data_IF_304435642381
#
_entry.id   IF_304435642381
#
_cell.length_a   1.000
_cell.length_b   1.000
_cell.length_c   1.000
_cell.angle_alpha   90.00
_cell.angle_beta   90.00
_cell.angle_gamma   90.00
#
_symmetry.space_group_name_H-M   'P 1'
#
loop_
_entity.id
_entity.type
_entity.pdbx_description
1 polymer ?
#
# COMPACT_ATOMS: atom_id res chain seq x y z
N UNK A 1 -17.20 -19.00 -20.55
CA UNK A 1 -17.04 -18.09 -21.26
C UNK A 1 -16.30 -17.04 -21.12
N UNK A 2 -14.31 -17.18 -20.81
CA UNK A 2 -13.78 -16.63 -20.48
C UNK A 2 -13.63 -14.93 -20.86
N UNK A 3 -13.98 -13.73 -20.84
CA UNK A 3 -13.58 -13.09 -21.25
C UNK A 3 -12.20 -12.28 -21.75
N UNK A 4 -11.49 -12.72 -23.01
CA UNK A 4 -10.49 -12.63 -23.13
C UNK A 4 -9.37 -11.03 -23.09
N UNK A 5 -8.94 -10.88 -22.36
CA UNK A 5 -8.56 -9.27 -22.01
C UNK A 5 -7.34 -8.85 -22.85
N UNK A 6 -8.18 -8.26 -24.27
CA UNK A 6 -6.75 -7.83 -25.30
C UNK A 6 -6.22 -6.39 -25.05
N UNK A 7 -5.05 -6.68 -23.20
CA UNK A 7 -4.57 -5.20 -23.28
C UNK A 7 -3.23 -5.68 -22.67
N UNK A 8 -2.35 -5.23 -23.08
CA UNK A 8 -0.62 -6.03 -22.54
C UNK A 8 -0.55 -5.18 -21.13
N UNK A 9 -1.42 -4.63 -20.47
CA UNK A 9 -1.57 -4.09 -18.97
C UNK A 9 -1.39 -5.41 -17.99
N UNK A 10 -0.74 -5.57 -17.32
CA UNK A 10 -0.96 -6.15 -15.87
C UNK A 10 -2.16 -5.77 -15.24
N UNK A 11 -3.37 -6.18 -15.00
CA UNK A 11 -4.17 -6.05 -13.75
C UNK A 11 -3.99 -5.88 -12.47
N UNK A 12 -3.32 -5.31 -11.70
CA UNK A 12 -2.94 -5.73 -10.33
C UNK A 12 -4.25 -5.92 -9.39
N UNK A 13 -3.77 -7.21 -8.82
CA UNK A 13 -5.00 -7.81 -7.79
C UNK A 13 -5.32 -6.27 -6.64
N UNK A 14 -6.74 -6.00 -6.58
CA UNK A 14 -6.66 -5.28 -5.39
C UNK A 14 -6.19 -5.45 -4.32
N UNK A 15 -5.22 -4.53 -3.73
CA UNK A 15 -4.67 -4.50 -2.79
C UNK A 15 -4.97 -3.78 -1.28
N UNK A 16 -4.81 -4.07 -0.10
CA UNK A 16 -5.15 -3.24 1.03
C UNK A 16 -4.51 -2.30 1.16
N UNK A 17 -3.05 -2.24 1.08
CA UNK A 17 -2.31 -1.24 1.46
C UNK A 17 -2.23 0.11 1.40
N UNK A 18 -2.95 0.60 -0.03
CA UNK A 18 -3.31 2.19 0.13
C UNK A 18 -4.41 2.53 0.96
N UNK A 19 -5.15 1.84 1.31
CA UNK A 19 -6.30 2.49 2.43
C UNK A 19 -5.72 2.39 3.68
N UNK A 20 -5.07 0.77 4.24
CA UNK A 20 -4.43 1.35 5.49
C UNK A 20 -2.90 2.36 5.25
N UNK A 21 -2.47 2.61 4.50
CA UNK A 21 -1.32 3.81 4.31
C UNK A 21 -2.42 5.14 4.21
N UNK A 22 -3.55 5.32 3.85
CA UNK A 22 -4.27 6.65 3.82
C UNK A 22 -4.80 6.60 5.88
N UNK A 23 -5.24 5.75 5.93
CA UNK A 23 -5.46 5.82 7.46
C UNK A 23 -4.48 6.24 8.37
N UNK A 24 -3.32 5.82 8.53
CA UNK A 24 -1.95 5.99 8.84
C UNK A 24 -1.39 7.33 9.17
N UNK A 25 -1.35 7.76 7.68
CA UNK A 25 -1.27 9.39 7.71
C UNK A 25 -2.49 10.37 8.09
N UNK A 26 -3.34 9.82 7.84
CA UNK A 26 -4.35 10.84 8.77
C UNK A 26 -4.22 10.32 10.66
N UNK A 27 -4.34 9.37 10.40
CA UNK A 27 -3.73 8.86 12.07
C UNK A 27 -2.29 10.22 12.40
N UNK A 28 -1.66 9.96 11.55
CA UNK A 28 0.02 10.89 11.87
C UNK A 28 -0.48 12.56 11.81
N UNK A 29 -1.18 13.04 10.82
CA UNK A 29 -1.62 14.18 10.25
C UNK A 29 -2.45 14.82 11.62
N UNK A 30 -3.77 13.90 12.23
CA UNK A 30 -4.49 14.52 13.33
C UNK A 30 -3.60 14.44 14.50
N UNK A 31 -2.62 13.61 14.75
CA UNK A 31 -2.15 13.44 16.17
C UNK A 31 -1.32 14.95 15.55
N UNK A 32 -0.45 15.12 14.70
CA UNK A 32 0.33 16.52 14.93
C UNK A 32 -0.74 17.58 14.99
N UNK A 33 -1.36 17.56 14.53
CA UNK A 33 -2.61 18.76 14.51
C UNK A 33 -2.78 19.14 15.82
N UNK A 34 -2.87 17.90 17.02
CA UNK A 34 -3.09 17.89 18.27
C UNK A 34 -2.07 18.56 18.77
N UNK A 35 -0.89 17.63 18.96
CA UNK A 35 0.29 18.14 19.20
C UNK A 35 0.67 19.58 19.47
N UNK A 36 0.66 19.85 18.09
CA UNK A 36 0.56 21.81 17.69
C UNK A 36 -0.26 22.89 18.80
N UNK A 37 -1.62 22.23 19.21
CA UNK A 37 -2.54 22.87 19.62
C UNK A 37 -2.96 22.16 21.01
N UNK A 38 -2.46 22.09 21.99
CA UNK A 38 -2.51 21.69 22.93
C UNK A 38 -3.68 21.56 24.15
N UNK A 39 -4.05 22.83 23.46
CA UNK A 39 -5.12 23.64 24.09
C UNK A 39 -6.61 23.29 23.56
N UNK A 40 -6.84 22.78 22.56
CA UNK A 40 -7.83 21.80 21.85
C UNK A 40 -8.40 20.98 22.03
N UNK A 41 -8.21 20.38 22.81
CA UNK A 41 -8.37 19.34 23.81
C UNK A 41 -8.75 19.47 25.40
N UNK A 42 -8.60 20.49 25.55
CA UNK A 42 -8.76 20.86 26.89
C UNK A 42 -7.38 20.49 27.99
N UNK A 43 -6.12 20.43 27.62
CA UNK A 43 -4.86 20.28 27.94
C UNK A 43 -4.62 18.88 27.88
N UNK A 44 -4.82 17.72 27.04
CA UNK A 44 -4.73 16.26 27.06
C UNK A 44 -4.18 16.32 25.40
N UNK A 45 -4.66 17.34 24.87
CA UNK A 45 -3.65 17.43 23.22
C UNK A 45 -2.59 16.80 22.60
N UNK A 46 -1.32 17.70 24.30
CA UNK A 46 -0.32 17.10 23.81
C UNK A 46 -0.09 15.50 23.70
N UNK A 47 -0.25 14.90 25.16
CA UNK A 47 -0.77 13.45 25.10
C UNK A 47 -1.34 12.39 24.30
N UNK A 48 -2.38 13.27 23.30
CA UNK A 48 -3.11 12.45 22.50
C UNK A 48 -2.07 12.79 21.54
N UNK A 49 -1.88 13.44 21.01
CA UNK A 49 -1.01 14.11 19.78
C UNK A 49 0.52 12.67 19.70
N UNK A 50 0.61 12.98 20.86
CA UNK A 50 1.93 12.06 20.48
C UNK A 50 1.63 10.44 20.81
N UNK A 51 0.49 9.95 21.48
CA UNK A 51 0.11 8.95 20.98
C UNK A 51 -0.26 8.67 20.19
N UNK A 52 -1.00 9.26 18.99
CA UNK A 52 -1.44 9.19 17.79
C UNK A 52 -0.36 9.43 16.72
N UNK A 53 0.95 9.92 16.59
CA UNK A 53 1.83 10.35 16.25
C UNK A 53 2.49 9.10 15.71
N UNK A 54 3.23 8.62 17.12
CA UNK A 54 4.28 7.46 17.13
C UNK A 54 3.49 6.19 16.26
N UNK A 55 2.83 5.35 16.76
CA UNK A 55 1.47 4.39 16.01
C UNK A 55 1.24 4.83 14.36
N UNK A 56 0.78 5.79 14.05
CA UNK A 56 1.00 6.56 12.57
C UNK A 56 1.87 6.30 12.06
N UNK A 57 3.18 7.28 12.45
CA UNK A 57 4.59 6.48 11.67
C UNK A 57 4.82 5.30 11.82
N UNK A 58 4.76 4.69 12.54
CA UNK A 58 4.83 3.04 12.52
C UNK A 58 4.17 2.04 11.75
N UNK A 59 2.97 3.11 11.44
CA UNK A 59 1.81 1.93 10.87
C UNK A 59 2.34 2.49 9.32
N UNK A 60 2.70 3.51 9.04
CA UNK A 60 2.91 4.23 7.62
C UNK A 60 4.29 3.05 7.60
N UNK A 61 5.65 3.21 8.00
CA UNK A 61 6.73 2.42 7.80
C UNK A 61 6.26 1.13 7.30
N UNK A 62 5.28 0.14 8.60
CA UNK A 62 5.03 -0.78 8.57
C UNK A 62 4.04 -1.22 6.93
N UNK A 63 3.23 -0.27 6.27
CA UNK A 63 2.73 -0.21 5.26
C UNK A 63 3.70 -0.29 4.08
N UNK A 64 4.71 0.91 3.57
CA UNK A 64 5.36 0.58 3.10
C UNK A 64 6.27 -0.76 3.21
N UNK A 65 7.00 -1.32 4.16
CA UNK A 65 7.67 -2.38 4.01
C UNK A 65 6.84 -3.61 3.33
N UNK A 66 5.73 -3.87 3.95
CA UNK A 66 4.70 -4.76 3.11
C UNK A 66 4.61 -4.55 2.28
N UNK A 67 3.83 -3.75 1.15
CA UNK A 67 3.71 -3.34 -0.23
C UNK A 67 4.35 -3.51 -0.86
N UNK A 68 5.70 -3.17 -0.77
CA UNK A 68 7.05 -3.62 -1.26
C UNK A 68 7.41 -4.79 -1.70
N UNK A 69 7.58 -4.98 -0.13
CA UNK A 69 7.41 -6.72 -0.18
C UNK A 69 6.71 -7.66 -1.19
N UNK A 70 5.19 -6.87 -1.51
CA UNK A 70 4.11 -7.80 -2.10
C UNK A 70 4.21 -7.45 -3.34
N UNK A 71 4.58 -6.26 -3.93
CA UNK A 71 5.07 -5.91 -5.03
C UNK A 71 6.09 -6.36 -6.01
N UNK A 72 7.38 -6.72 -5.32
CA UNK A 72 8.51 -7.73 -5.40
C UNK A 72 7.92 -9.19 -5.95
N UNK A 73 7.02 -9.55 -4.91
CA UNK A 73 6.37 -11.13 -4.82
C UNK A 73 5.66 -11.12 -6.01
N UNK A 74 5.00 -9.92 -6.85
CA UNK A 74 4.07 -10.19 -7.53
C UNK A 74 5.00 -9.80 -8.96
N UNK A 75 5.80 -9.04 -8.79
CA UNK A 75 7.04 -8.55 -10.01
C UNK A 75 7.83 -10.32 -10.45
N UNK A 76 8.01 -11.22 -9.31
CA UNK A 76 9.31 -12.23 -9.20
C UNK A 76 8.29 -13.20 -9.68
N UNK A 77 7.09 -13.47 -9.58
CA UNK A 77 6.23 -14.70 -9.28
C UNK A 77 4.89 -14.97 -10.23
N UNK A 78 4.29 -13.91 -10.44
CA UNK A 78 3.49 -13.91 -11.54
C UNK A 78 3.58 -13.56 -12.62
N UNK A 79 4.75 -12.08 -13.03
CA UNK A 79 5.99 -11.60 -14.23
C UNK A 79 5.85 -12.33 -15.00
N UNK A 80 6.65 -13.83 -14.34
CA UNK A 80 7.56 -14.16 -14.77
C UNK A 80 6.57 -15.36 -15.87
N UNK A 81 5.45 -16.08 -15.05
CA UNK A 81 4.72 -16.83 -15.41
C UNK A 81 3.86 -16.20 -16.99
N UNK A 82 3.46 -14.78 -16.90
CA UNK A 82 3.26 -14.42 -18.53
C UNK A 82 4.59 -14.86 -19.86
N UNK A 83 5.71 -14.51 -19.14
CA UNK A 83 7.00 -15.10 -19.92
C UNK A 83 6.73 -16.19 -20.72
N UNK A 84 6.60 -16.93 -19.61
CA UNK A 84 6.47 -18.41 -19.85
C UNK A 84 5.07 -19.30 -20.80
N UNK A 85 4.32 -18.36 -20.57
CA UNK A 85 2.68 -18.56 -21.35
C UNK A 85 2.62 -18.24 -22.74
N UNK A 86 3.67 -16.87 -22.82
CA UNK A 86 3.66 -16.08 -24.24
C UNK A 86 4.40 -16.61 -25.36
N UNK A 87 4.76 -17.92 -24.96
CA UNK A 87 5.85 -18.67 -25.90
C UNK A 87 4.93 -19.79 -26.96
N UNK A 88 3.56 -19.27 -27.13
CA UNK A 88 3.44 -20.69 -28.57
C UNK A 88 4.33 -20.86 -29.56
N UNK A 89 5.24 -21.57 -29.09
CA UNK A 89 6.05 -22.13 -30.39
C UNK A 89 5.65 -21.23 -31.75
N UNK A 90 6.85 -20.38 -32.16
CA UNK A 90 7.43 -20.06 -33.19
C UNK A 90 7.60 -21.02 -34.53
N UNK A 91 6.41 -21.84 -34.96
CA UNK A 91 6.05 -22.80 -36.11
C UNK A 91 6.82 -22.28 -37.23
N UNK A 92 8.16 -23.30 -37.33
CA UNK A 92 9.01 -22.97 -38.40
C UNK A 92 7.98 -23.16 -39.75
N UNK A 93 7.51 -21.98 -40.78
CA UNK A 93 6.96 -22.43 -42.26
C UNK A 93 8.16 -21.34 -42.74
#
# INVERSE_FOLDING_TARGET
MSVEVKHDFHMVDPSPWPALGALAGFATTFGLVLFMHPEMLGGIGEIFGIATIFPGILLIAATMVFWWRDVIREATFQGLSLIHISEPTRRPN
#
